data_IF_182395961682
#
_entry.id   IF_182395961682
#
_cell.length_a   1.000
_cell.length_b   1.000
_cell.length_c   1.000
_cell.angle_alpha   90.00
_cell.angle_beta   90.00
_cell.angle_gamma   90.00
#
_symmetry.space_group_name_H-M   'P 1'
#
loop_
_entity.id
_entity.type
_entity.pdbx_description
1 polymer ?
#
# COMPACT_ATOMS: atom_id res chain seq x y z
N UNK A 1 9.73 8.02 -25.58
CA UNK A 1 10.84 7.17 -24.63
C UNK A 1 9.73 6.98 -23.47
N UNK A 2 10.29 5.79 -22.63
CA UNK A 2 9.59 5.49 -21.95
C UNK A 2 9.33 6.51 -20.12
N UNK A 3 8.22 7.34 -19.98
CA UNK A 3 8.03 8.15 -19.00
C UNK A 3 8.99 7.52 -17.59
N UNK A 4 9.90 8.00 -17.29
CA UNK A 4 10.49 7.70 -15.88
C UNK A 4 9.55 8.44 -14.91
N UNK A 5 9.21 7.88 -13.63
CA UNK A 5 8.77 8.40 -12.52
C UNK A 5 10.44 8.73 -11.84
N UNK A 6 9.97 10.25 -11.13
CA UNK A 6 11.19 10.23 -9.98
C UNK A 6 10.78 9.15 -8.41
N UNK A 7 11.58 9.10 -8.21
CA UNK A 7 11.59 8.16 -6.89
C UNK A 7 10.75 8.82 -5.80
N UNK A 8 11.14 9.91 -5.40
CA UNK A 8 10.88 11.41 -4.49
C UNK A 8 9.40 11.03 -4.21
N UNK A 9 8.51 10.99 -5.89
CA UNK A 9 7.27 10.79 -5.91
C UNK A 9 6.71 9.74 -5.64
N UNK A 10 7.39 8.68 -4.42
CA UNK A 10 6.93 6.99 -4.34
C UNK A 10 6.00 7.14 -3.11
N UNK A 11 4.78 6.71 -3.49
CA UNK A 11 3.93 6.80 -2.00
C UNK A 11 4.03 5.52 -1.47
N UNK A 12 4.10 5.64 -0.09
CA UNK A 12 4.21 4.30 0.69
C UNK A 12 2.61 4.26 1.66
N UNK A 13 2.38 2.58 1.55
CA UNK A 13 0.92 2.56 1.84
C UNK A 13 0.95 0.71 2.81
N UNK A 14 0.07 0.62 3.21
CA UNK A 14 -0.29 -1.07 3.48
C UNK A 14 -0.81 -1.77 2.43
N UNK A 15 -0.67 -2.85 2.16
CA UNK A 15 -1.34 -3.56 2.10
C UNK A 15 -2.35 -4.99 2.92
N UNK A 16 -3.34 -4.66 3.40
CA UNK A 16 -3.97 -5.19 4.79
C UNK A 16 -5.05 -6.19 4.01
N UNK A 17 -4.39 -7.84 4.12
CA UNK A 17 -4.95 -9.08 4.28
C UNK A 17 -4.57 -9.21 5.72
N UNK A 18 -5.25 -9.09 6.97
CA UNK A 18 -4.72 -8.96 8.32
C UNK A 18 -4.48 -10.79 8.80
N UNK A 19 -3.75 -11.49 8.18
CA UNK A 19 -3.80 -12.71 9.37
C UNK A 19 -3.42 -13.33 10.49
N UNK A 20 -4.99 -13.95 11.01
CA UNK A 20 -5.12 -13.98 12.03
C UNK A 20 -4.78 -15.52 12.56
N UNK A 21 -3.78 -15.92 12.75
CA UNK A 21 -3.52 -18.00 12.89
C UNK A 21 -4.42 -18.24 14.17
N UNK A 22 -4.30 -17.47 14.78
CA UNK A 22 -5.33 -19.12 16.30
C UNK A 22 -6.26 -18.44 16.50
N UNK A 23 -7.19 -19.38 15.47
CA UNK A 23 -8.74 -19.72 15.65
C UNK A 23 -8.93 -19.34 16.99
N UNK A 24 -8.79 -19.71 18.64
CA UNK A 24 -8.98 -19.33 19.23
C UNK A 24 -9.42 -17.94 20.18
N UNK A 25 -8.60 -17.48 19.51
CA UNK A 25 -8.50 -16.01 19.96
C UNK A 25 -10.13 -15.13 19.21
N UNK A 26 -10.02 -14.17 19.98
CA UNK A 26 -10.78 -13.12 19.19
C UNK A 26 -11.02 -12.54 18.47
N UNK A 27 -12.50 -12.91 17.69
CA UNK A 27 -12.13 -11.96 16.13
C UNK A 27 -12.28 -10.12 16.09
N UNK A 28 -13.50 -10.32 17.38
CA UNK A 28 -13.61 -8.74 17.20
C UNK A 28 -12.49 -8.14 18.12
N UNK A 29 -11.43 -8.65 18.97
CA UNK A 29 -10.00 -7.86 19.09
C UNK A 29 -9.65 -7.62 18.23
N UNK A 30 -9.14 -8.96 17.17
CA UNK A 30 -8.43 -8.89 15.88
C UNK A 30 -9.01 -7.12 14.99
N UNK A 31 -9.83 -7.52 15.11
CA UNK A 31 -11.09 -6.18 13.70
C UNK A 31 -10.34 -5.11 14.47
N UNK A 32 -10.26 -5.08 16.14
CA UNK A 32 -10.02 -3.52 16.56
C UNK A 32 -8.80 -3.03 16.73
N UNK A 33 -7.63 -4.58 16.44
CA UNK A 33 -6.79 -4.30 16.66
C UNK A 33 -5.83 -3.80 15.02
N UNK A 34 -6.68 -4.30 13.58
CA UNK A 34 -6.47 -3.78 12.03
C UNK A 34 -7.01 -2.63 12.11
N UNK A 35 -8.09 -2.19 12.69
CA UNK A 35 -8.47 -0.61 12.60
C UNK A 35 -7.40 0.41 13.24
N UNK A 36 -6.85 0.20 14.71
CA UNK A 36 -5.61 0.74 15.28
C UNK A 36 -4.95 0.54 14.78
N UNK A 37 -4.38 -0.55 13.78
CA UNK A 37 -3.08 -0.39 12.81
C UNK A 37 -3.03 0.91 11.70
N UNK A 38 -4.47 0.94 10.97
CA UNK A 38 -4.72 1.91 10.38
C UNK A 38 -4.41 2.91 10.29
N UNK A 39 -5.08 3.58 11.87
CA UNK A 39 -5.51 4.55 12.82
C UNK A 39 -3.32 5.05 12.68
N UNK A 40 -2.90 4.02 13.28
CA UNK A 40 -0.98 4.25 13.42
C UNK A 40 -0.85 4.67 12.13
N UNK A 41 -0.91 3.96 11.16
CA UNK A 41 -0.72 4.43 9.85
C UNK A 41 -0.73 5.58 9.56
N UNK A 42 -1.61 6.13 9.61
CA UNK A 42 -2.32 7.83 9.11
C UNK A 42 -1.44 8.45 10.15
N UNK A 43 -1.16 8.76 11.47
CA UNK A 43 -0.54 9.45 12.55
C UNK A 43 1.08 8.99 11.54
N UNK A 44 1.54 8.29 11.24
CA UNK A 44 2.80 8.33 10.82
C UNK A 44 3.02 8.95 9.32
N UNK A 45 1.98 8.94 8.69
CA UNK A 45 1.99 9.62 7.46
C UNK A 45 2.24 9.17 6.16
N UNK A 46 1.20 7.72 6.60
CA UNK A 46 1.36 6.90 4.99
C UNK A 46 0.75 7.04 4.14
N UNK A 47 0.34 7.17 3.01
CA UNK A 47 -0.18 7.48 1.96
C UNK A 47 -1.46 6.20 1.38
N UNK A 48 -1.05 5.35 1.65
CA UNK A 48 -2.46 4.12 1.48
C UNK A 48 -2.77 3.07 2.60
N UNK A 49 -4.26 3.02 2.23
CA UNK A 49 -4.06 1.30 3.05
C UNK A 49 -5.32 0.30 2.16
N UNK A 50 -4.86 -0.78 1.59
CA UNK A 50 -5.36 -1.31 0.91
C UNK A 50 -5.76 -2.63 1.89
N UNK A 51 -7.50 -2.64 1.94
CA UNK A 51 -7.92 -3.65 2.46
C UNK A 51 -8.56 -4.70 1.44
N UNK A 52 -8.12 -6.22 1.69
CA UNK A 52 -8.65 -7.51 1.27
C UNK A 52 -9.80 -7.54 1.88
N UNK A 53 -10.43 -9.13 0.75
CA UNK A 53 -11.71 -9.33 1.24
C UNK A 53 -11.69 -11.12 1.16
N UNK A 54 -11.94 -11.71 1.83
CA UNK A 54 -11.75 -13.21 2.44
C UNK A 54 -13.17 -13.61 2.79
N UNK A 55 -13.80 -15.32 2.79
CA UNK A 55 -15.14 -14.96 3.22
C UNK A 55 -14.77 -16.68 3.47
N UNK A 56 -13.49 -17.19 4.15
CA UNK A 56 -13.76 -18.48 4.43
C UNK A 56 -11.96 -18.41 4.92
N UNK A 57 -11.48 -20.55 5.32
CA UNK A 57 -10.48 -20.41 5.99
C UNK A 57 -10.39 -19.80 7.60
N UNK A 58 -11.03 -18.81 7.63
CA UNK A 58 -10.96 -18.17 9.10
C UNK A 58 -10.06 -17.46 9.84
N UNK A 59 -8.83 -17.22 8.99
CA UNK A 59 -7.79 -16.52 9.32
C UNK A 59 -7.46 -15.01 9.15
N UNK A 60 -8.15 -14.76 7.72
CA UNK A 60 -8.54 -13.30 7.03
C UNK A 60 -9.91 -13.22 7.24
N UNK A 61 -10.25 -12.24 8.15
CA UNK A 61 -11.21 -12.21 8.90
C UNK A 61 -12.32 -11.01 8.64
N UNK A 62 -11.72 -9.87 7.11
CA UNK A 62 -12.11 -9.45 7.04
C UNK A 62 -13.39 -9.50 5.39
N UNK A 63 -14.42 -9.68 5.58
CA UNK A 63 -15.47 -10.51 4.81
C UNK A 63 -15.91 -9.11 3.46
N UNK A 64 -15.69 -8.00 4.38
CA UNK A 64 -16.81 -6.63 3.17
C UNK A 64 -15.16 -5.75 3.40
N UNK A 65 -14.53 -5.30 2.57
CA UNK A 65 -13.56 -4.28 2.52
C UNK A 65 -14.07 -2.66 2.56
N UNK A 66 -15.11 -2.49 2.28
CA UNK A 66 -16.22 -1.15 2.31
C UNK A 66 -17.01 -1.00 3.67
N UNK A 67 -17.07 -2.12 4.62
CA UNK A 67 -17.64 -2.02 5.96
C UNK A 67 -16.06 -1.78 6.50
N UNK A 68 -15.12 -2.33 6.65
CA UNK A 68 -14.01 -2.18 7.43
C UNK A 68 -13.89 -0.72 7.06
N UNK A 69 -13.37 0.01 6.25
CA UNK A 69 -12.96 1.02 5.00
C UNK A 69 -13.86 2.28 5.71
N UNK A 70 -15.72 2.02 5.97
CA UNK A 70 -16.06 2.86 6.35
C UNK A 70 -15.87 3.10 8.00
N UNK A 71 -15.73 2.21 8.75
CA UNK A 71 -14.91 2.64 10.05
C UNK A 71 -13.80 2.91 10.17
N UNK A 72 -12.44 2.61 9.31
CA UNK A 72 -11.13 3.17 9.24
C UNK A 72 -11.22 5.03 8.86
N UNK A 73 -12.23 5.07 7.84
CA UNK A 73 -12.09 6.68 7.72
C UNK A 73 -12.92 7.24 8.68
N UNK A 74 -13.35 7.08 9.85
CA UNK A 74 -13.80 7.97 10.81
C UNK A 74 -13.15 8.49 11.84
N UNK A 75 -11.99 7.31 11.95
CA UNK A 75 -10.91 7.19 12.86
C UNK A 75 -9.36 7.89 12.26
N UNK A 76 -9.62 8.17 10.57
CA UNK A 76 -8.67 8.70 10.44
C UNK A 76 -8.35 10.13 9.45
N UNK A 77 -7.41 10.71 9.03
CA UNK A 77 -7.57 12.07 8.61
C UNK A 77 -7.06 12.14 6.93
N UNK A 78 -5.54 11.51 6.82
CA UNK A 78 -4.82 11.70 5.44
C UNK A 78 -4.93 10.51 4.61
N UNK A 79 -4.60 9.65 5.11
CA UNK A 79 -4.49 7.91 4.51
C UNK A 79 -5.42 7.72 3.26
N UNK A 80 -5.57 7.61 2.73
CA UNK A 80 -6.30 7.00 1.20
C UNK A 80 -6.58 5.59 1.17
N UNK A 81 -7.97 5.25 0.82
CA UNK A 81 -8.21 3.74 1.35
C UNK A 81 -8.13 3.33 -0.46
N UNK A 82 -8.19 1.68 -0.14
CA UNK A 82 -8.16 1.04 -1.25
C UNK A 82 -9.09 -0.09 -1.45
N UNK A 83 -9.72 -0.92 -1.65
CA UNK A 83 -10.62 -2.45 -1.86
C UNK A 83 -8.83 -3.07 -2.23
N UNK A 84 -8.86 -4.31 -1.82
CA UNK A 84 -7.47 -4.78 -2.09
C UNK A 84 -7.88 -6.03 -2.14
N UNK A 85 -9.07 -7.02 -2.61
CA UNK A 85 -9.44 -5.79 -3.92
C UNK A 85 -11.06 -6.59 -3.54
N UNK A 86 -12.19 -6.15 -4.16
CA UNK A 86 -13.15 -6.38 -4.42
C UNK A 86 -13.41 -7.55 -5.34
N UNK A 87 -13.48 -8.67 -4.86
CA UNK A 87 -13.63 -9.78 -5.95
C UNK A 87 -15.11 -9.83 -6.88
N UNK A 88 -14.72 -8.87 -7.74
CA UNK A 88 -16.29 -8.64 -8.44
C UNK A 88 -16.93 -9.74 -9.03
N UNK A 89 -16.50 -11.29 -9.42
CA UNK A 89 -17.29 -12.09 -9.66
C UNK A 89 -18.10 -12.63 -8.75
N UNK A 90 -18.01 -12.25 -7.29
CA UNK A 90 -19.01 -12.28 -5.97
C UNK A 90 -19.78 -11.49 -5.95
N UNK A 91 -20.19 -10.18 -6.87
CA UNK A 91 -21.31 -9.48 -6.24
C UNK A 91 -21.98 -8.95 -7.84
N UNK A 92 -23.07 -8.70 -7.12
CA UNK A 92 -24.04 -7.52 -8.28
C UNK A 92 -23.28 -6.33 -8.26
N UNK A 93 -23.31 -5.88 -9.78
CA UNK A 93 -22.50 -5.22 -10.05
C UNK A 93 -22.81 -3.54 -9.89
N UNK A 94 -24.25 -3.62 -10.14
CA UNK A 94 -25.01 -2.13 -8.83
C UNK A 94 -25.11 -2.11 -7.64
N UNK A 95 -24.84 -3.14 -7.00
CA UNK A 95 -25.04 -3.01 -5.65
C UNK A 95 -23.39 -2.54 -4.89
N UNK A 96 -22.35 -2.75 -6.45
CA UNK A 96 -21.30 -2.82 -5.82
C UNK A 96 -21.15 -1.28 -6.09
N UNK A 97 -21.22 -0.35 -7.12
CA UNK A 97 -21.04 0.67 -7.65
C UNK A 97 -22.18 1.79 -6.63
N UNK A 98 -23.19 1.34 -6.12
CA UNK A 98 -23.48 1.96 -5.12
C UNK A 98 -22.87 1.95 -3.56
N UNK A 99 -22.20 0.55 -3.14
CA UNK A 99 -21.45 0.87 -1.99
C UNK A 99 -20.11 1.82 -2.08
N UNK A 100 -19.24 1.45 -3.95
CA UNK A 100 -18.59 2.32 -3.73
C UNK A 100 -18.67 3.92 -3.58
N UNK A 101 -19.44 4.43 -4.38
CA UNK A 101 -20.10 5.91 -4.44
C UNK A 101 -20.39 5.99 -3.29
N UNK A 102 -21.14 5.39 -2.07
CA UNK A 102 -21.47 6.30 -1.05
C UNK A 102 -20.08 5.91 0.28
N UNK A 103 -19.19 4.61 -0.24
CA UNK A 103 -18.20 5.11 0.20
C UNK A 103 -17.27 6.52 -0.21
N UNK A 104 -17.12 6.76 -1.41
CA UNK A 104 -16.73 7.62 -1.95
C UNK A 104 -16.94 9.19 -0.91
N UNK A 105 -18.36 9.28 -0.84
CA UNK A 105 -18.95 10.54 -0.38
C UNK A 105 -18.81 10.75 1.54
N UNK A 106 -18.75 9.33 2.09
CA UNK A 106 -18.66 9.25 3.17
C UNK A 106 -16.94 9.25 3.58
N UNK A 107 -16.11 9.15 2.68
CA UNK A 107 -14.81 9.20 3.02
C UNK A 107 -13.77 10.70 2.24
N UNK A 108 -14.98 11.44 1.72
CA UNK A 108 -15.00 12.88 0.69
C UNK A 108 -13.53 12.73 -0.38
N UNK A 109 -13.90 11.59 -1.12
CA UNK A 109 -12.94 11.18 -2.05
C UNK A 109 -11.42 10.48 -1.75
N UNK A 110 -11.49 9.80 -0.55
CA UNK A 110 -10.33 9.24 -0.10
C UNK A 110 -10.21 7.52 -0.24
N UNK A 111 -11.20 7.21 -1.26
CA UNK A 111 -11.65 5.93 -1.22
C UNK A 111 -11.23 5.80 -3.09
N UNK A 112 -10.34 4.56 -3.30
CA UNK A 112 -9.93 3.94 -4.38
C UNK A 112 -10.45 2.62 -4.67
N UNK A 113 -10.89 2.55 -5.67
CA UNK A 113 -11.39 1.07 -5.75
C UNK A 113 -10.65 0.16 -7.00
N UNK A 114 -10.33 -1.00 -5.92
CA UNK A 114 -9.61 -2.64 -6.73
C UNK A 114 -10.36 -3.14 -6.65
N UNK A 115 -10.04 -3.80 -7.52
CA UNK A 115 -11.22 -5.22 -8.02
C UNK A 115 -10.34 -5.89 -8.65
N UNK A 116 -11.26 -7.74 -8.50
CA UNK A 116 -10.04 -8.55 -9.36
C UNK A 116 -11.02 -9.78 -9.23
N UNK A 117 -10.78 -10.86 -9.62
CA UNK A 117 -11.02 -12.21 -9.94
C UNK A 117 -11.66 -13.38 -8.72
N UNK A 118 -11.17 -12.77 -7.64
CA UNK A 118 -11.10 -13.41 -6.06
C UNK A 118 -9.92 -14.43 -6.58
N UNK A 119 -9.51 -15.22 -5.73
CA UNK A 119 -8.60 -15.80 -5.63
C UNK A 119 -8.28 -17.20 -4.31
N UNK A 120 -8.99 -17.00 -2.88
CA UNK A 120 -9.47 -18.29 -2.51
C UNK A 120 -10.14 -19.29 -2.97
N UNK A 121 -9.61 -20.47 -3.24
CA UNK A 121 -10.09 -21.39 -4.23
C UNK A 121 -11.55 -21.67 -3.12
N UNK A 122 -11.30 -22.13 -1.77
CA UNK A 122 -13.05 -22.19 -0.90
C UNK A 122 -13.88 -21.38 -0.72
N UNK A 123 -13.44 -20.18 -0.92
CA UNK A 123 -14.18 -18.86 -1.19
C UNK A 123 -15.32 -18.93 -2.62
N UNK A 124 -14.38 -19.11 -3.37
CA UNK A 124 -14.69 -19.33 -4.89
C UNK A 124 -16.47 -20.66 -5.21
N UNK A 125 -15.62 -21.71 -4.24
CA UNK A 125 -16.26 -22.39 -4.06
C UNK A 125 -17.89 -22.56 -3.54
N UNK A 126 -17.64 -21.92 -1.95
CA UNK A 126 -18.93 -21.38 -1.35
C UNK A 126 -19.72 -20.76 -2.14
N UNK A 127 -19.29 -19.32 -2.88
CA UNK A 127 -20.08 -18.62 -3.55
C UNK A 127 -20.47 -19.22 -4.60
N UNK A 128 -20.64 -20.75 -5.75
CA UNK A 128 -20.78 -21.25 -6.41
C UNK A 128 -20.58 -20.82 -7.61
N UNK A 129 -18.96 -20.58 -7.89
CA UNK A 129 -18.24 -19.93 -9.34
C UNK A 129 -17.22 -21.26 -9.24
N UNK A 130 -17.28 -21.13 -10.55
CA UNK A 130 -15.79 -21.72 -11.20
C UNK A 130 -14.73 -21.02 -11.46
N UNK A 131 -13.58 -21.41 -11.19
CA UNK A 131 -12.53 -21.05 -11.08
C UNK A 131 -12.13 -20.49 -12.62
N UNK A 132 -12.58 -21.33 -13.68
CA UNK A 132 -12.37 -21.42 -14.88
C UNK A 132 -13.23 -19.93 -15.29
N UNK A 133 -14.28 -19.83 -14.80
CA UNK A 133 -15.28 -18.29 -15.20
C UNK A 133 -14.86 -16.98 -14.89
N UNK A 134 -14.11 -17.45 -14.24
CA UNK A 134 -13.84 -15.90 -12.74
C UNK A 134 -13.38 -14.94 -13.73
N UNK A 135 -12.74 -15.03 -14.79
CA UNK A 135 -11.99 -13.91 -15.73
C UNK A 135 -12.95 -12.98 -16.58
N UNK A 136 -14.06 -14.04 -17.09
CA UNK A 136 -15.04 -13.99 -17.83
C UNK A 136 -16.06 -13.08 -16.94
N UNK A 137 -16.20 -13.37 -15.41
CA UNK A 137 -17.06 -12.65 -14.54
C UNK A 137 -16.76 -11.59 -14.65
N UNK A 138 -15.24 -11.19 -13.89
CA UNK A 138 -14.76 -9.91 -13.85
C UNK A 138 -14.59 -8.92 -15.01
N UNK A 139 -15.09 -9.41 -16.36
CA UNK A 139 -15.01 -8.77 -17.42
C UNK A 139 -16.73 -8.39 -17.59
N UNK A 140 -17.36 -8.99 -17.62
CA UNK A 140 -18.53 -8.84 -17.51
C UNK A 140 -18.92 -7.72 -16.39
N UNK A 141 -18.52 -7.72 -15.19
CA UNK A 141 -19.30 -7.32 -14.30
C UNK A 141 -18.80 -5.81 -13.70
N UNK A 142 -17.52 -5.99 -14.51
CA UNK A 142 -16.97 -4.19 -14.77
C UNK A 142 -17.54 -3.83 -16.11
N UNK A 143 -17.86 -4.04 -16.92
CA UNK A 143 -18.55 -3.95 -17.84
C UNK A 143 -19.54 -3.18 -18.01
N UNK A 144 -20.56 -3.69 -16.93
CA UNK A 144 -21.91 -3.24 -16.27
C UNK A 144 -21.28 -2.22 -14.88
N UNK A 145 -20.29 -2.52 -14.50
CA UNK A 145 -19.85 -1.56 -13.33
C UNK A 145 -19.47 0.05 -13.98
N UNK A 146 -18.53 -0.45 -14.58
CA UNK A 146 -17.98 1.28 -15.17
C UNK A 146 -18.81 2.61 -15.28
N UNK A 147 -19.68 1.72 -17.04
CA UNK A 147 -20.53 2.93 -17.03
C UNK A 147 -22.09 3.47 -16.00
N UNK A 148 -22.13 2.39 -14.82
CA UNK A 148 -23.16 2.61 -13.56
C UNK A 148 -22.38 3.96 -12.90
N UNK A 149 -21.02 3.78 -12.63
CA UNK A 149 -20.40 4.51 -11.87
C UNK A 149 -20.29 6.01 -12.51
N UNK A 150 -20.46 6.16 -14.15
CA UNK A 150 -20.33 7.45 -14.59
C UNK A 150 -21.78 8.22 -15.09
N UNK A 151 -23.08 7.03 -14.08
CA UNK A 151 -24.22 8.07 -14.20
C UNK A 151 -25.15 7.36 -15.22
N UNK A 152 -24.62 6.42 -16.10
CA UNK A 152 -25.11 5.90 -17.20
C UNK A 152 -26.21 4.33 -16.82
N UNK A 153 -26.85 4.68 -17.80
CA UNK A 153 -28.08 3.22 -17.43
C UNK A 153 -27.67 1.94 -18.13
N UNK A 154 -27.93 0.91 -17.15
CA UNK A 154 -27.40 -0.29 -18.12
C UNK A 154 -28.30 -1.45 -17.61
N UNK A 155 -28.64 -1.88 -19.04
CA UNK A 155 -29.23 -3.19 -19.11
C UNK A 155 -28.69 -4.25 -19.76
N UNK A 156 -28.23 -5.74 -18.72
CA UNK A 156 -27.54 -6.40 -19.09
C UNK A 156 -27.82 -8.01 -18.06
N UNK A 157 -27.75 -9.01 -19.03
CA UNK A 157 -27.75 -10.30 -18.30
C UNK A 157 -26.30 -10.92 -18.43
N UNK A 158 -26.48 -11.57 -17.69
CA UNK A 158 -25.45 -13.02 -17.48
C UNK A 158 -26.25 -14.15 -16.76
N UNK A 159 -25.38 -15.37 -16.83
CA UNK A 159 -25.58 -16.58 -16.41
C UNK A 159 -25.71 -16.20 -14.47
N UNK A 160 -25.48 -15.22 -14.12
CA UNK A 160 -25.13 -14.65 -12.60
C UNK A 160 -26.11 -13.56 -11.97
N UNK A 161 -26.39 -13.13 -12.44
CA UNK A 161 -27.00 -11.69 -12.96
C UNK A 161 -27.28 -11.02 -13.60
N UNK A 162 -28.74 -10.35 -13.24
CA UNK A 162 -29.38 -9.42 -14.27
C UNK A 162 -29.69 -8.30 -14.19
N UNK A 163 -29.45 -7.03 -14.59
CA UNK A 163 -29.48 -5.79 -14.62
C UNK A 163 -30.47 -5.28 -16.05
N UNK A 164 -31.70 -4.53 -15.39
CA UNK A 164 -32.98 -3.92 -16.11
C UNK A 164 -32.98 -2.55 -15.87
N UNK A 165 -32.53 -1.50 -16.85
CA UNK A 165 -32.64 0.00 -17.24
C UNK A 165 -31.72 0.31 -15.68
N UNK A 166 -30.73 -0.40 -14.84
CA UNK A 166 -29.99 -0.14 -13.67
C UNK A 166 -29.15 1.21 -13.69
N UNK A 167 -29.81 1.97 -12.83
CA UNK A 167 -28.41 2.91 -12.74
C UNK A 167 -28.21 3.36 -11.11
N UNK A 168 -27.39 3.95 -11.02
CA UNK A 168 -27.18 4.07 -9.19
C UNK A 168 -27.69 5.78 -9.34
N UNK A 169 -28.12 6.02 -8.09
CA UNK A 169 -29.32 7.03 -7.50
C UNK A 169 -28.45 8.29 -7.28
N UNK A 170 -27.12 7.65 -6.85
CA UNK A 170 -26.42 9.33 -6.58
C UNK A 170 -25.10 8.59 -7.46
N UNK A 171 -24.27 9.82 -8.00
CA UNK A 171 -23.37 9.95 -8.54
C UNK A 171 -21.72 9.89 -7.38
N UNK A 172 -20.43 9.50 -7.80
CA UNK A 172 -19.64 9.61 -7.21
C UNK A 172 -19.83 10.91 -6.49
N UNK A 173 -18.59 11.01 -5.47
CA UNK A 173 -17.91 12.30 -5.03
C UNK A 173 -16.96 12.89 -5.57
N UNK A 174 -16.09 12.09 -6.21
CA UNK A 174 -14.55 12.33 -7.17
C UNK A 174 -15.22 12.01 -8.56
N UNK A 175 -14.59 13.14 -8.79
CA UNK A 175 -15.29 13.26 -10.62
C UNK A 175 -14.24 12.61 -11.39
N UNK A 176 -14.52 11.93 -12.92
CA UNK A 176 -15.93 10.99 -13.18
C UNK A 176 -16.19 9.81 -12.10
N UNK A 177 -15.37 9.23 -11.14
CA UNK A 177 -15.77 8.04 -10.46
C UNK A 177 -13.96 8.08 -9.56
N UNK A 178 -14.04 7.59 -8.44
CA UNK A 178 -12.92 7.02 -7.82
C UNK A 178 -11.59 6.24 -8.62
N UNK A 179 -10.46 6.58 -8.21
CA UNK A 179 -9.61 5.98 -8.94
C UNK A 179 -10.22 4.21 -8.81
N UNK A 180 -9.36 3.35 -10.31
CA UNK A 180 -10.05 2.29 -10.20
C UNK A 180 -8.39 1.32 -10.64
N UNK A 181 -8.55 0.23 -9.96
CA UNK A 181 -6.95 -0.66 -9.76
C UNK A 181 -7.80 -2.08 -10.21
N UNK A 182 -6.85 -2.40 -11.28
CA UNK A 182 -7.37 -4.11 -11.45
C UNK A 182 -6.15 -4.66 -10.45
N UNK A 183 -6.30 -5.87 -10.02
CA UNK A 183 -5.14 -6.53 -9.49
C UNK A 183 -4.59 -7.22 -10.35
N UNK A 184 -3.43 -7.85 -10.13
CA UNK A 184 -1.90 -8.22 -10.89
C UNK A 184 -1.59 -9.08 -9.79
N UNK A 185 -1.44 -10.51 -10.19
CA UNK A 185 -0.24 -11.71 -9.81
C UNK A 185 0.49 -12.05 -10.56
N UNK A 186 0.90 -13.08 -11.31
CA UNK A 186 2.54 -13.60 -12.37
C UNK A 186 1.87 -13.23 -13.30
N UNK A 187 0.56 -13.53 -13.81
CA UNK A 187 -0.54 -13.84 -15.01
C UNK A 187 -0.38 -12.56 -16.27
N UNK A 188 -0.60 -12.36 -17.00
CA UNK A 188 -0.59 -11.28 -18.25
C UNK A 188 -2.24 -10.97 -18.34
N UNK A 189 -3.18 -11.94 -17.46
CA UNK A 189 -4.61 -11.12 -17.49
C UNK A 189 -4.76 -9.91 -16.93
N UNK A 190 -4.49 -9.57 -15.94
CA UNK A 190 -5.02 -8.59 -14.78
C UNK A 190 -3.77 -7.20 -15.76
N UNK A 191 -2.79 -7.01 -15.97
CA UNK A 191 -1.99 -5.99 -17.10
C UNK A 191 -3.08 -5.42 -18.14
N UNK A 192 -3.13 -7.09 -18.64
CA UNK A 192 -4.03 -6.56 -20.22
C UNK A 192 -5.63 -6.35 -19.98
N UNK A 193 -6.40 -6.42 -19.11
CA UNK A 193 -7.72 -6.03 -18.13
C UNK A 193 -7.17 -4.46 -18.05
N UNK A 194 -5.95 -4.40 -17.37
CA UNK A 194 -6.05 -2.97 -16.81
C UNK A 194 -6.02 -1.83 -17.72
N UNK A 195 -4.90 -2.38 -19.11
CA UNK A 195 -4.68 -1.77 -20.52
C UNK A 195 -5.57 -1.69 -21.17
N UNK A 196 -6.88 -2.22 -20.72
CA UNK A 196 -7.88 -2.05 -21.55
C UNK A 196 -8.95 -1.52 -21.41
N UNK A 197 -9.04 -0.80 -20.38
CA UNK A 197 -9.71 0.01 -19.82
C UNK A 197 -9.09 1.80 -19.31
N UNK A 198 -7.58 1.42 -19.67
CA UNK A 198 -6.59 2.93 -18.89
C UNK A 198 -7.16 2.70 -17.54
N UNK A 199 -7.01 1.77 -17.01
CA UNK A 199 -7.11 1.63 -15.19
C UNK A 199 -5.24 1.26 -14.89
N UNK A 200 -5.82 1.89 -13.22
CA UNK A 200 -4.20 1.56 -12.87
C UNK A 200 -3.95 -0.09 -12.06
N UNK A 201 -2.71 0.04 -11.90
CA UNK A 201 -2.37 -1.81 -11.66
C UNK A 201 -1.95 -2.05 -10.42
N UNK A 202 -2.52 -2.74 -9.56
CA UNK A 202 -2.25 -3.62 -8.65
C UNK A 202 -1.71 -4.97 -8.91
N UNK A 203 -0.16 -4.40 -8.50
CA UNK A 203 0.76 -5.94 -8.39
C UNK A 203 0.86 -6.41 -7.20
N UNK A 204 0.26 -6.98 -7.19
CA UNK A 204 0.60 -8.45 -5.77
C UNK A 204 1.26 -9.25 -5.70
N UNK A 205 2.84 -9.33 -5.22
CA UNK A 205 3.88 -10.63 -5.11
C UNK A 205 4.68 -9.90 -6.03
N UNK A 206 5.44 -9.22 -4.88
CA UNK A 206 6.97 -8.76 -5.27
C UNK A 206 7.93 -10.28 -4.42
N UNK A 207 7.32 -11.18 -3.68
CA UNK A 207 7.76 -12.15 -2.79
C UNK A 207 7.95 -13.19 -3.76
N UNK A 208 8.27 -13.52 -4.91
CA UNK A 208 8.40 -14.87 -5.65
C UNK A 208 9.24 -14.28 -6.76
N UNK A 209 10.57 -15.06 -7.38
CA UNK A 209 11.04 -14.73 -8.12
C UNK A 209 10.27 -14.25 -9.65
N UNK A 210 9.48 -14.88 -9.97
CA UNK A 210 8.68 -15.18 -10.77
C UNK A 210 7.86 -13.71 -11.16
N UNK A 211 7.17 -13.42 -10.04
CA UNK A 211 6.59 -11.69 -9.66
C UNK A 211 7.78 -10.88 -9.70
N UNK A 212 8.76 -11.07 -9.41
CA UNK A 212 9.90 -9.83 -8.98
C UNK A 212 10.38 -9.90 -10.88
N UNK A 213 10.24 -10.83 -11.35
CA UNK A 213 11.49 -10.77 -12.71
C UNK A 213 10.19 -10.38 -13.77
N UNK A 214 8.91 -10.50 -13.17
CA UNK A 214 7.63 -9.98 -14.42
C UNK A 214 7.18 -8.52 -14.31
N UNK A 215 7.84 -7.70 -13.41
CA UNK A 215 7.59 -6.30 -13.32
C UNK A 215 7.41 -5.32 -14.76
N UNK A 216 8.60 -5.49 -15.36
CA UNK A 216 8.94 -4.94 -16.95
C UNK A 216 7.86 -6.01 -17.38
N UNK A 217 7.52 -6.82 -17.76
CA UNK A 217 6.72 -7.48 -18.60
C UNK A 217 5.49 -7.14 -18.06
N UNK A 218 4.93 -7.09 -16.57
CA UNK A 218 4.01 -6.17 -16.72
C UNK A 218 3.25 -5.12 -17.25
N UNK A 219 4.27 -4.31 -16.77
CA UNK A 219 3.98 -3.00 -17.50
C UNK A 219 4.00 -2.74 -19.22
N UNK A 220 4.52 -3.45 -19.65
CA UNK A 220 4.82 -3.80 -21.14
C UNK A 220 3.56 -4.40 -21.70
N UNK A 221 2.88 -5.22 -21.21
CA UNK A 221 1.55 -6.08 -21.65
C UNK A 221 0.33 -4.65 -21.24
N UNK A 222 0.26 -4.11 -20.04
CA UNK A 222 -0.48 -3.18 -19.50
C UNK A 222 -0.51 -1.65 -20.57
N UNK A 223 1.08 -1.48 -20.96
CA UNK A 223 0.85 -0.46 -22.13
C UNK A 223 0.41 -0.60 -23.58
N UNK A 224 1.11 -2.07 -23.41
CA UNK A 224 0.66 -2.33 -25.28
C UNK A 224 -1.60 -2.61 -25.34
N UNK A 225 -1.50 -3.15 -24.30
CA UNK A 225 -3.30 -3.13 -24.28
C UNK A 225 -3.76 -1.56 -24.49
N UNK A 226 -2.99 -0.27 -23.51
CA UNK A 226 -3.66 0.67 -23.25
C UNK A 226 -3.60 1.21 -24.92
N UNK A 227 -2.59 0.84 -25.38
CA UNK A 227 -2.26 1.69 -27.04
C UNK A 227 -3.01 0.86 -27.66
N UNK A 228 -3.57 -0.24 -27.28
CA UNK A 228 -4.80 -0.91 -28.81
C UNK A 228 -6.11 -0.29 -28.55
N UNK A 229 -6.19 -0.05 -27.27
CA UNK A 229 -7.51 0.42 -26.67
C UNK A 229 -7.97 1.81 -26.76
N UNK A 230 -6.91 3.08 -27.50
CA UNK A 230 -6.73 3.77 -27.48
C UNK A 230 -6.92 4.94 -26.19
N UNK A 231 -6.45 3.48 -24.81
CA UNK A 231 -6.34 4.41 -23.51
C UNK A 231 -4.80 4.92 -23.41
N UNK A 232 -5.15 5.73 -22.53
CA UNK A 232 -3.54 6.13 -21.30
C UNK A 232 -3.27 5.84 -19.89
N UNK A 233 -2.28 5.46 -20.01
CA UNK A 233 -1.67 4.64 -18.38
C UNK A 233 -0.68 5.57 -17.52
N UNK A 234 -0.79 6.19 -16.45
CA UNK A 234 0.06 6.79 -16.14
C UNK A 234 0.67 5.36 -14.85
N UNK A 235 2.38 5.79 -14.95
CA UNK A 235 3.07 5.18 -13.91
C UNK A 235 2.47 5.59 -12.47
N UNK A 236 2.60 6.79 -12.18
CA UNK A 236 1.87 6.60 -11.19
C UNK A 236 0.26 5.68 -10.30
N UNK A 237 -0.38 5.84 -11.47
CA UNK A 237 -1.00 4.31 -10.81
C UNK A 237 -0.62 3.00 -10.58
N UNK A 238 0.45 2.82 -10.59
CA UNK A 238 1.07 1.09 -10.50
C UNK A 238 1.67 1.52 -9.42
N UNK A 239 0.80 0.27 -7.98
CA UNK A 239 1.02 -0.49 -6.99
C UNK A 239 1.81 -1.61 -6.61
N UNK A 240 2.73 -1.40 -6.52
CA UNK A 240 3.89 -2.76 -6.19
C UNK A 240 3.46 -3.00 -4.81
N UNK A 241 3.47 -4.50 -4.33
CA UNK A 241 3.21 -5.06 -3.17
C UNK A 241 4.23 -5.93 -2.65
N UNK A 242 4.83 -6.01 -1.57
CA UNK A 242 5.72 -6.22 -1.33
C UNK A 242 5.48 -6.96 0.24
N UNK A 243 6.62 -8.46 0.48
CA UNK A 243 6.44 -8.55 2.13
C UNK A 243 7.51 -8.33 2.52
N UNK A 244 7.27 -7.31 3.39
CA UNK A 244 8.80 -6.56 4.05
C UNK A 244 8.48 -6.91 6.20
N UNK A 245 9.78 -7.56 6.97
CA UNK A 245 9.46 -6.84 7.74
C UNK A 245 10.71 -6.17 8.38
N UNK A 246 10.85 -5.65 9.24
CA UNK A 246 12.00 -4.84 9.62
C UNK A 246 12.28 -4.72 11.14
N UNK A 247 13.57 -4.16 11.77
CA UNK A 247 13.92 -3.83 13.04
C UNK A 247 15.21 -3.34 12.71
N UNK A 248 15.86 -3.03 14.08
CA UNK A 248 16.70 -2.04 14.53
C UNK A 248 17.73 -3.36 14.07
N UNK A 249 18.03 -4.68 14.02
CA UNK A 249 18.87 -5.39 13.74
C UNK A 249 18.39 -6.28 12.52
N UNK A 250 18.96 -6.75 12.09
CA UNK A 250 18.81 -8.11 10.92
C UNK A 250 18.35 -9.25 12.23
N UNK A 251 19.10 -9.55 13.35
CA UNK A 251 18.62 -10.90 14.46
C UNK A 251 17.40 -10.47 15.48
N UNK A 252 16.91 -8.68 15.19
CA UNK A 252 15.91 -8.91 16.08
C UNK A 252 14.23 -8.86 15.17
N UNK A 253 14.82 -8.55 13.76
CA UNK A 253 13.58 -8.89 12.41
C UNK A 253 13.47 -10.48 12.44
N UNK A 254 14.60 -11.35 12.29
CA UNK A 254 14.37 -12.70 12.23
C UNK A 254 13.96 -13.05 13.59
N UNK A 255 14.11 -12.53 14.67
CA UNK A 255 13.43 -13.03 16.23
C UNK A 255 11.74 -12.72 15.67
N UNK A 256 11.64 -11.51 15.65
CA UNK A 256 10.09 -10.98 15.49
C UNK A 256 9.57 -12.12 14.80
N UNK A 257 9.92 -12.86 13.42
CA UNK A 257 8.81 -13.23 12.70
C UNK A 257 8.78 -14.91 12.88
N UNK A 258 9.56 -15.25 13.43
CA UNK A 258 9.02 -16.26 14.35
C UNK A 258 8.15 -16.49 15.14
N UNK A 259 6.90 -15.43 15.33
CA UNK A 259 5.79 -15.43 15.64
C UNK A 259 5.01 -15.91 15.28
N UNK A 260 4.82 -15.86 14.18
CA UNK A 260 4.06 -16.14 13.14
C UNK A 260 4.29 -16.47 11.16
N UNK A 261 5.23 -16.44 10.97
CA UNK A 261 5.41 -16.68 9.83
C UNK A 261 5.13 -18.52 8.96
N UNK A 262 6.00 -18.92 10.18
CA UNK A 262 5.71 -20.57 9.66
C UNK A 262 3.83 -20.71 9.58
N UNK A 263 2.74 -20.35 10.34
CA UNK A 263 1.81 -20.15 10.20
C UNK A 263 1.29 -19.89 9.18
N UNK A 264 1.88 -18.72 8.88
CA UNK A 264 1.59 -18.28 7.98
C UNK A 264 1.87 -18.52 6.25
N UNK A 265 2.43 -19.41 6.31
CA UNK A 265 3.52 -20.04 5.01
C UNK A 265 2.62 -21.14 4.74
N UNK A 266 2.64 -22.22 5.98
CA UNK A 266 1.38 -23.34 5.80
C UNK A 266 0.28 -22.94 5.54
N UNK A 267 -0.63 -22.05 5.79
CA UNK A 267 -1.73 -21.59 5.33
C UNK A 267 -1.62 -21.18 3.34
N UNK A 268 -0.29 -20.52 3.21
CA UNK A 268 -0.26 -20.09 2.00
C UNK A 268 -0.17 -21.19 1.07
N UNK A 269 0.43 -22.50 1.82
CA UNK A 269 0.68 -23.67 0.70
C UNK A 269 -0.34 -24.64 0.50
N UNK A 270 -1.51 -24.51 2.11
CA UNK A 270 -1.99 -25.74 2.12
C UNK A 270 -3.65 -25.25 2.01
N UNK A 271 -3.78 -23.59 2.08
CA UNK A 271 -4.99 -23.38 1.84
C UNK A 271 -5.20 -22.89 0.63
N UNK A 272 -4.85 -21.24 0.99
CA UNK A 272 -4.64 -20.40 -0.31
C UNK A 272 -3.89 -21.15 -1.55
N UNK A 273 -3.20 -21.81 -1.41
CA UNK A 273 -2.73 -22.36 -2.81
C UNK A 273 -1.76 -21.18 -3.56
N UNK A 274 -1.52 -20.18 -2.95
CA UNK A 274 -0.37 -19.29 -3.24
C UNK A 274 1.09 -19.49 -3.46
N UNK A 275 1.57 -19.89 -4.41
CA UNK A 275 3.08 -19.99 -4.92
C UNK A 275 4.42 -19.05 -4.16
N UNK A 276 4.11 -19.20 -3.18
CA UNK A 276 4.71 -17.91 -1.99
C UNK A 276 6.40 -18.96 -1.69
N UNK A 277 6.14 -20.06 -0.86
CA UNK A 277 6.98 -20.79 -1.49
C UNK A 277 7.53 -22.02 -1.73
N UNK A 278 8.83 -22.79 -2.13
CA UNK A 278 8.72 -23.59 -2.95
C UNK A 278 7.86 -24.91 -2.64
N UNK A 279 8.04 -25.72 -2.93
CA UNK A 279 7.89 -27.33 -2.64
C UNK A 279 8.49 -28.11 -1.67
N UNK A 280 8.02 -27.85 -0.59
CA UNK A 280 9.35 -29.07 0.49
C UNK A 280 9.42 -28.26 1.42
N UNK A 281 9.07 -27.42 1.66
CA UNK A 281 9.66 -26.21 2.64
C UNK A 281 8.47 -26.70 3.79
N UNK A 282 7.29 -27.78 3.88
CA UNK A 282 7.10 -27.72 5.23
C UNK A 282 7.89 -28.89 5.80
N UNK A 283 9.04 -29.44 5.30
CA UNK A 283 9.61 -29.94 6.16
C UNK A 283 11.11 -29.16 6.49
N UNK A 284 10.99 -28.25 6.09
CA UNK A 284 12.09 -27.06 6.25
C UNK A 284 12.27 -26.74 8.56
N UNK A 285 13.37 -26.42 8.68
CA UNK A 285 13.29 -25.80 10.01
C UNK A 285 12.59 -24.30 9.85
N UNK A 286 12.01 -23.94 10.58
CA UNK A 286 11.57 -22.38 10.71
C UNK A 286 12.76 -21.31 10.12
N UNK A 287 14.52 -21.37 10.24
CA UNK A 287 15.09 -20.61 10.20
C UNK A 287 15.15 -20.59 8.55
N UNK A 288 15.61 -22.25 8.03
CA UNK A 288 15.30 -22.48 7.26
C UNK A 288 14.08 -21.97 6.24
N UNK A 289 12.82 -21.56 6.47
CA UNK A 289 12.32 -21.20 5.83
C UNK A 289 12.40 -19.58 5.82
N UNK A 290 12.68 -18.87 6.75
CA UNK A 290 12.65 -17.71 7.23
C UNK A 290 13.91 -17.25 5.63
N UNK A 291 15.43 -17.76 5.31
CA UNK A 291 16.37 -17.97 4.67
C UNK A 291 15.56 -18.13 3.44
N UNK A 292 14.54 -19.10 2.81
CA UNK A 292 14.06 -19.10 1.62
C UNK A 292 13.48 -18.20 1.51
N UNK A 293 12.34 -17.36 2.35
CA UNK A 293 11.62 -16.14 1.97
C UNK A 293 12.80 -15.19 1.46
N UNK A 294 13.95 -14.88 2.55
CA UNK A 294 14.41 -13.40 2.14
C UNK A 294 14.92 -13.97 0.77
N UNK A 295 15.75 -15.29 0.29
CA UNK A 295 15.97 -15.55 -1.15
C UNK A 295 15.52 -15.26 -2.14
N UNK A 296 14.06 -15.59 -1.29
CA UNK A 296 12.55 -15.15 -2.54
C UNK A 296 11.89 -13.69 -2.38
N UNK A 297 13.27 -13.01 -1.94
CA UNK A 297 12.55 -11.65 -2.55
C UNK A 297 12.03 -10.63 -1.58
N UNK A 298 12.09 -11.35 -0.44
CA UNK A 298 11.29 -10.34 1.33
C UNK A 298 12.29 -10.27 1.73
N UNK A 299 12.05 -8.77 2.50
CA UNK A 299 13.03 -8.03 3.81
C UNK A 299 12.22 -8.77 4.97
N UNK A 300 13.31 -9.41 5.63
CA UNK A 300 12.98 -9.79 7.02
C UNK A 300 14.66 -9.23 7.44
N UNK A 301 14.76 -7.89 7.77
CA UNK A 301 15.86 -7.50 8.08
C UNK A 301 15.90 -5.73 8.84
N UNK A 302 16.90 -4.82 7.92
CA UNK A 302 16.83 -3.66 8.33
C UNK A 302 15.91 -2.59 7.78
N UNK A 303 16.13 -0.94 8.19
CA UNK A 303 16.04 0.02 6.88
C UNK A 303 16.71 0.03 5.77
N UNK A 304 17.88 -0.15 6.28
CA UNK A 304 18.67 -0.21 4.95
C UNK A 304 18.35 -1.41 3.89
N UNK A 305 18.11 -2.75 3.90
CA UNK A 305 17.59 -3.71 3.70
C UNK A 305 16.52 -3.78 2.87
N UNK A 306 15.24 -2.75 3.06
CA UNK A 306 13.89 -2.41 2.71
C UNK A 306 14.75 -1.61 1.80
N UNK A 307 15.53 -0.44 1.47
CA UNK A 307 15.92 0.72 1.01
C UNK A 307 16.45 0.15 -0.43
N UNK A 308 17.37 -0.88 -0.07
CA UNK A 308 17.88 -1.98 -1.12
C UNK A 308 17.47 -2.33 -2.55
N UNK A 309 15.79 -3.34 -1.31
CA UNK A 309 15.10 -3.91 -2.15
C UNK A 309 14.30 -2.60 -2.72
N UNK A 310 13.51 -1.27 -2.46
CA UNK A 310 13.09 -0.90 -3.25
C UNK A 310 13.84 -0.28 -4.18
N UNK A 311 15.18 -0.23 -4.17
CA UNK A 311 15.77 0.40 -5.58
C UNK A 311 16.14 -0.90 -6.86
N UNK A 312 15.84 -2.03 -6.26
CA UNK A 312 16.03 -3.21 -7.05
C UNK A 312 14.74 -3.11 -7.47
N UNK A 313 13.48 -2.85 -7.12
CA UNK A 313 12.48 -2.92 -7.48
C UNK A 313 12.41 -1.79 -8.84
N UNK A 314 12.89 -0.63 -7.91
CA UNK A 314 12.55 0.39 -8.93
C UNK A 314 12.97 0.16 -10.64
N UNK A 315 14.20 -0.77 -10.46
CA UNK A 315 15.64 -0.74 -11.18
C UNK A 315 14.64 -2.08 -12.46
N UNK A 316 14.33 -2.58 -11.76
CA UNK A 316 13.36 -3.69 -12.71
C UNK A 316 12.00 -3.78 -13.33
N UNK A 317 11.25 -2.43 -12.35
CA UNK A 317 10.29 -1.98 -13.16
C UNK A 317 10.78 -1.13 -14.53
N UNK A 318 11.85 -0.86 -14.86
CA UNK A 318 12.08 -0.24 -16.03
C UNK A 318 11.38 1.04 -15.88
N UNK A 319 11.59 2.28 -15.10
CA UNK A 319 10.76 3.34 -14.54
C UNK A 319 9.66 3.62 -13.96
N UNK A 320 10.25 2.94 -12.90
CA UNK A 320 9.08 3.22 -11.47
C UNK A 320 7.97 2.79 -12.01
N UNK A 321 7.42 3.13 -10.65
CA UNK A 321 5.82 2.84 -9.89
C UNK A 321 5.38 3.72 -9.38
N UNK A 322 4.22 3.78 -8.82
CA UNK A 322 3.27 4.92 -8.22
C UNK A 322 3.27 4.76 -6.76
N UNK A 323 3.53 3.48 -5.91
CA UNK A 323 3.39 3.82 -4.68
C UNK A 323 3.97 2.02 -4.52
N UNK A 324 4.58 1.79 -3.11
CA UNK A 324 4.87 0.31 -2.61
C UNK A 324 3.77 0.26 -1.36
N UNK A 325 3.23 -1.09 -1.15
CA UNK A 325 2.68 -1.55 -0.35
C UNK A 325 3.34 -2.63 0.29
N UNK A 326 3.49 -2.18 1.61
CA UNK A 326 3.57 -3.41 2.60
C UNK A 326 2.59 -4.54 2.88
N UNK A 327 2.56 -5.48 2.86
CA UNK A 327 1.77 -6.88 3.15
C UNK A 327 1.39 -6.98 4.56
N UNK A 328 0.51 -6.50 5.02
CA UNK A 328 0.50 -6.09 6.92
C UNK A 328 -0.10 -7.52 7.35
N UNK A 329 0.67 -8.37 7.24
CA UNK A 329 1.09 -9.84 7.56
C UNK A 329 1.11 -9.72 9.23
N UNK A 330 0.77 -10.45 10.03
CA UNK A 330 0.91 -10.88 11.80
C UNK A 330 2.28 -11.64 11.88
N UNK A 331 3.21 -11.78 10.95
CA UNK A 331 4.34 -12.58 11.21
C UNK A 331 5.05 -12.33 12.54
N UNK A 332 5.15 -11.14 12.94
CA UNK A 332 5.37 -10.49 13.90
C UNK A 332 4.45 -10.14 15.11
N UNK A 333 4.08 -10.00 16.60
CA UNK A 333 3.89 -9.52 17.62
C UNK A 333 3.13 -8.41 17.33
N UNK A 334 2.10 -7.59 17.83
CA UNK A 334 1.45 -6.34 17.81
C UNK A 334 2.59 -5.55 17.60
N UNK A 335 3.39 -5.15 18.85
CA UNK A 335 4.17 -4.07 19.16
C UNK A 335 5.44 -3.66 18.07
N UNK A 336 5.79 -5.15 17.82
CA UNK A 336 7.04 -5.23 17.05
C UNK A 336 6.30 -4.93 15.41
N UNK A 337 5.27 -5.35 15.11
CA UNK A 337 4.86 -4.86 13.81
C UNK A 337 4.23 -3.69 13.51
N UNK A 338 3.82 -2.86 14.99
CA UNK A 338 3.84 -1.09 14.85
C UNK A 338 5.33 -0.75 14.64
N UNK A 339 6.28 -1.37 15.11
CA UNK A 339 7.80 -0.86 15.34
C UNK A 339 8.16 -0.63 13.89
N UNK A 340 7.95 -1.72 13.23
CA UNK A 340 8.24 -2.19 11.93
C UNK A 340 7.83 -0.41 11.18
N UNK A 341 6.67 -0.35 10.59
CA UNK A 341 5.87 0.29 10.34
C UNK A 341 6.18 1.67 10.74
N UNK A 342 6.59 2.36 11.89
CA UNK A 342 7.59 2.95 12.62
C UNK A 342 9.27 3.53 12.12
N UNK A 343 9.68 2.33 11.92
CA UNK A 343 11.07 2.53 10.88
C UNK A 343 11.45 3.07 9.91
N UNK A 344 10.80 2.15 9.02
CA UNK A 344 9.37 2.37 7.89
C UNK A 344 9.71 4.43 7.48
N UNK A 345 8.37 4.96 8.34
CA UNK A 345 8.03 5.95 8.32
C UNK A 345 9.44 6.72 8.74
N UNK A 346 10.11 6.54 10.05
CA UNK A 346 11.50 7.17 10.25
C UNK A 346 12.65 7.56 9.67
N UNK A 347 12.70 6.13 8.65
CA UNK A 347 13.94 5.90 8.15
C UNK A 347 14.02 6.06 6.30
N UNK A 348 13.01 4.88 6.24
CA UNK A 348 13.15 4.70 4.81
C UNK A 348 12.03 5.92 4.03
N UNK A 349 11.43 5.50 4.19
CA UNK A 349 10.16 7.15 3.65
C UNK A 349 11.06 8.32 3.13
N UNK A 350 12.00 8.77 4.53
CA UNK A 350 12.28 10.38 4.29
C UNK A 350 13.68 9.92 3.32
N UNK A 351 14.34 9.22 3.52
CA UNK A 351 15.58 8.42 2.80
C UNK A 351 15.17 7.99 0.96
N UNK A 352 13.70 7.69 0.53
CA UNK A 352 13.57 8.01 -0.34
C UNK A 352 13.20 8.87 -1.38
N UNK A 353 12.15 9.84 -0.45
CA UNK A 353 11.33 10.91 -1.01
C UNK A 353 12.59 11.89 -0.52
N UNK A 354 13.95 11.82 -0.30
CA UNK A 354 14.83 12.50 0.06
C UNK A 354 14.47 14.22 0.92
N UNK A 355 13.60 13.79 1.83
CA UNK A 355 12.73 15.22 2.68
C UNK A 355 13.73 15.73 3.48
N UNK A 356 15.17 14.98 3.60
CA UNK A 356 16.16 15.56 4.70
C UNK A 356 17.61 16.02 4.23
N UNK A 357 17.35 16.21 2.61
CA UNK A 357 18.42 16.90 2.21
C UNK A 357 18.35 18.47 2.27
N UNK A 358 17.48 19.20 2.33
CA UNK A 358 17.34 20.41 2.58
C UNK A 358 18.43 20.87 3.96
N UNK A 359 17.88 19.56 4.99
CA UNK A 359 18.50 19.65 6.27
C UNK A 359 20.31 19.58 6.23
N UNK A 360 19.97 18.53 5.77
CA UNK A 360 21.83 18.17 5.74
C UNK A 360 22.40 19.21 5.11
N UNK A 361 21.46 19.72 3.97
CA UNK A 361 22.43 20.66 3.40
C UNK A 361 22.69 22.14 4.60
N UNK A 362 21.52 22.59 5.39
CA UNK A 362 21.53 23.78 6.23
C UNK A 362 22.62 23.47 7.23
N UNK A 363 22.67 22.43 7.88
CA UNK A 363 23.61 21.82 8.84
C UNK A 363 25.23 21.83 8.00
N UNK A 364 25.11 21.47 6.71
CA UNK A 364 26.75 21.34 6.34
C UNK A 364 26.91 22.81 6.05
N UNK A 365 26.14 23.93 5.76
CA UNK A 365 26.07 25.54 5.81
C UNK A 365 26.84 26.33 7.11
N UNK A 366 26.09 25.38 8.24
CA UNK A 366 26.20 25.96 9.32
C UNK A 366 27.23 25.52 10.13
N UNK A 367 27.79 24.80 9.61
CA UNK A 367 29.10 24.17 10.34
C UNK A 367 30.46 24.59 9.81
N UNK A 368 30.43 24.77 8.50
CA UNK A 368 31.35 25.47 7.57
C UNK A 368 31.64 27.29 7.92
N UNK A 369 30.68 27.69 8.21
CA UNK A 369 30.36 28.94 8.36
C UNK A 369 30.48 29.63 10.33
N UNK A 370 30.53 28.72 10.93
CA UNK A 370 30.34 28.43 11.96
C UNK A 370 31.29 30.20 13.08
N UNK A 371 33.14 29.56 12.48
CA UNK A 371 33.96 30.45 13.19
C UNK A 371 33.49 31.65 12.72
N UNK A 372 33.09 32.40 11.66
CA UNK A 372 32.75 33.62 11.46
C UNK A 372 31.18 34.47 11.77
N UNK A 373 30.46 33.28 11.93
CA UNK A 373 29.46 33.77 12.97
C UNK A 373 29.52 33.80 14.26
N UNK A 374 30.71 33.31 15.01
CA UNK A 374 31.28 33.56 16.39
C UNK A 374 31.64 34.51 16.12
N UNK A 375 32.45 35.20 15.38
CA UNK A 375 33.36 36.43 14.99
C UNK A 375 32.49 37.92 14.92
N UNK A 376 31.47 37.15 14.22
CA UNK A 376 30.72 38.26 13.96
C UNK A 376 29.67 38.57 15.44
N UNK A 377 29.08 37.37 15.95
CA UNK A 377 28.40 37.44 17.31
C UNK A 377 29.25 38.35 18.51
N UNK A 378 30.53 37.77 17.90
CA UNK A 378 31.31 38.59 19.50
C UNK A 378 31.52 39.71 19.11
N UNK A 379 31.72 40.48 17.92
CA UNK A 379 31.58 42.06 17.75
C UNK A 379 30.07 42.54 17.97
N UNK A 380 29.24 42.01 17.68
CA UNK A 380 27.72 42.39 18.08
C UNK A 380 27.99 42.29 19.86
N UNK A 381 28.32 42.01 20.55
CA UNK A 381 28.34 41.80 22.08
C UNK A 381 29.35 42.53 22.70
N UNK A 382 30.11 42.76 21.67
CA UNK A 382 31.53 43.95 22.08
C UNK A 382 30.46 44.97 22.11
N UNK A 383 29.70 45.44 21.03
CA UNK A 383 29.01 46.92 20.82
C UNK A 383 28.06 47.08 21.62
N UNK A 384 26.88 45.93 21.87
CA UNK A 384 26.39 46.17 22.89
C UNK A 384 27.06 46.75 24.33
N UNK A 385 27.80 45.96 24.89
CA UNK A 385 28.57 46.29 26.18
C UNK A 385 29.02 48.11 25.80
N UNK A 386 29.73 48.00 24.96
CA UNK A 386 30.32 49.83 24.68
C UNK A 386 29.01 50.74 24.57
N UNK A 387 28.02 50.48 23.85
CA UNK A 387 26.94 51.48 23.92
C UNK A 387 26.13 51.17 25.53
N UNK A 388 25.95 50.50 26.25
CA UNK A 388 25.47 49.98 27.53
C UNK A 388 26.62 51.08 28.52
N UNK A 389 27.83 50.90 28.44
CA UNK A 389 28.74 51.96 29.31
C UNK A 389 28.44 53.39 28.68
N UNK A 390 28.44 54.11 27.38
CA UNK A 390 28.27 55.01 27.07
C UNK A 390 26.44 55.81 28.08
N UNK A 391 26.11 55.11 27.95
CA UNK A 391 24.61 55.55 28.23
C UNK A 391 24.89 55.52 29.57
N UNK A 392 25.28 54.42 30.31
CA UNK A 392 25.66 54.47 32.08
C UNK A 392 26.35 55.85 32.19
N UNK A 393 27.58 55.75 31.36
CA UNK A 393 28.27 57.46 31.86
C UNK A 393 27.46 58.43 31.98
N UNK A 394 26.49 59.00 30.58
CA UNK A 394 25.50 59.89 30.03
C UNK A 394 24.57 59.90 31.71
N UNK A 395 24.19 58.98 31.62
CA UNK A 395 23.17 58.78 33.10
C UNK A 395 23.61 59.10 34.13
N UNK A 396 25.22 59.19 34.98
CA UNK A 396 25.66 59.46 35.71
C UNK A 396 26.26 61.13 35.48
N UNK A 397 26.18 61.67 34.70
CA UNK A 397 26.72 62.94 34.61
C UNK A 397 25.35 64.00 34.24
N UNK A 398 24.48 62.72 34.17
CA UNK A 398 23.16 63.91 34.33
C UNK A 398 22.22 63.83 35.86
N UNK A 399 23.02 62.95 36.36
CA UNK A 399 22.29 63.06 37.91
C UNK A 399 23.45 63.82 39.08
N UNK A 400 24.51 64.67 38.54
CA UNK A 400 24.94 65.33 39.00
C UNK A 400 25.18 66.74 38.38
#
# INVERSE_FOLDING_TARGET
MREVLEKQGLRFGAFMAPYHANLNKSVHLALHRDLDLVEHLDRLGYDEAWIGEHHSAGVEVIASPEIFIAAAAERTKHIRFGTGVISLPYHNPLMTADRIIQLDHQTRGRVMFGFGPGALPSDVHMIGRAQTELRTNVMQGFDALLPLLRGETVSMKTDHWELKDARCHILPYTRPHPQIFMSSAVSPGGPRIAGTYGLGLLSATTSSDAAFNALQAAYDIWNDAARQNGQTINRADWRVVGNFHIAETREQARANVRHGLGQWLDYFQRVATFPVAKPGAHAATLDEQIDAMIAQHTVIGTPDDLIARIDKLWEQSNGGFGAILDCAHNWADYPATKRHYELIAEYVIPHIQRMNDARGRSWDWAEANHLSGMEERNKGVAQEFALWEQQRKAAEIASR
#
